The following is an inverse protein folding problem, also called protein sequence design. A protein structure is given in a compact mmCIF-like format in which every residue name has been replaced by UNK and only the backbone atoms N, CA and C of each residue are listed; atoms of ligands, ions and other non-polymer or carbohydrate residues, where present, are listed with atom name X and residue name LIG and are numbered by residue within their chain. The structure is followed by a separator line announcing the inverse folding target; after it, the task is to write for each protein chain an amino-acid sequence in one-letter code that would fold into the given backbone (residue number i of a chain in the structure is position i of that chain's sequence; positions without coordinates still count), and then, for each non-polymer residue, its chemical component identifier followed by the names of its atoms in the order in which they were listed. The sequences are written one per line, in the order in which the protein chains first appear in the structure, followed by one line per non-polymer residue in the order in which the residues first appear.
data_IF_117426957171
#
_entry.id   IF_117426957171
#
_cell.length_a   1.000
_cell.length_b   1.000
_cell.length_c   1.000
_cell.angle_alpha   90.00
_cell.angle_beta   90.00
_cell.angle_gamma   90.00
#
_symmetry.space_group_name_H-M   'P 1'
#
loop_
_entity.id
_entity.type
_entity.pdbx_description
1 polymer ?
#
# COMPACT_ATOMS: atom_id res chain seq x y z
N UNK A 1 4.88 -18.88 -8.12
CA UNK A 1 3.71 -19.44 -8.57
C UNK A 1 3.40 -19.13 -9.91
N UNK A 2 2.08 -20.16 -10.35
CA UNK A 2 1.14 -19.53 -11.68
C UNK A 2 0.54 -18.89 -12.16
N UNK A 3 -0.20 -17.61 -12.88
CA UNK A 3 -0.52 -16.48 -13.34
C UNK A 3 -2.21 -17.04 -12.68
N UNK A 4 -2.33 -18.29 -13.47
CA UNK A 4 -3.58 -18.97 -12.83
C UNK A 4 -4.40 -19.25 -11.74
N UNK A 5 -3.11 -19.66 -10.82
CA UNK A 5 -3.33 -19.57 -9.61
C UNK A 5 -3.28 -18.71 -8.51
N UNK A 6 -2.29 -17.62 -8.93
CA UNK A 6 -2.30 -16.39 -8.59
C UNK A 6 -3.16 -15.76 -8.28
N UNK A 7 -4.32 -15.55 -9.61
CA UNK A 7 -5.51 -14.95 -9.84
C UNK A 7 -6.82 -15.42 -8.89
N UNK A 8 -6.99 -17.22 -8.82
CA UNK A 8 -7.40 -17.60 -7.67
C UNK A 8 -7.11 -17.21 -6.18
N UNK A 9 -5.81 -17.50 -5.96
CA UNK A 9 -5.77 -16.67 -4.74
C UNK A 9 -6.04 -15.45 -4.35
N UNK A 10 -5.49 -14.53 -4.95
CA UNK A 10 -5.75 -13.12 -5.25
C UNK A 10 -7.12 -13.07 -5.06
N UNK A 11 -8.58 -13.87 -5.69
CA UNK A 11 -9.65 -13.73 -5.56
C UNK A 11 -10.71 -13.93 -4.23
N UNK A 12 -9.81 -15.33 -3.93
CA UNK A 12 -10.27 -15.89 -2.66
C UNK A 12 -9.77 -14.80 -0.96
N UNK A 13 -9.10 -14.43 -1.29
CA UNK A 13 -8.56 -13.91 -0.11
C UNK A 13 -9.02 -12.48 -0.27
N UNK A 14 -9.10 -11.41 -1.24
CA UNK A 14 -9.40 -10.30 -1.09
C UNK A 14 -10.95 -10.38 -1.33
N UNK A 15 -11.93 -11.32 -1.68
CA UNK A 15 -13.12 -11.35 -1.33
C UNK A 15 -13.69 -10.53 -2.90
N UNK A 16 -12.71 -10.76 -3.75
CA UNK A 16 -12.92 -10.10 -5.48
C UNK A 16 -12.79 -11.14 -6.16
N UNK A 17 -14.11 -10.72 -7.42
CA UNK A 17 -14.17 -11.40 -8.80
C UNK A 17 -12.99 -11.76 -9.51
N UNK A 18 -12.27 -13.36 -9.74
CA UNK A 18 -11.00 -13.35 -10.77
C UNK A 18 -11.46 -12.50 -11.93
N UNK A 19 -12.15 -12.33 -12.44
CA UNK A 19 -12.41 -11.44 -13.84
C UNK A 19 -11.62 -9.61 -13.33
N UNK A 20 -11.98 -9.15 -12.43
CA UNK A 20 -11.53 -7.73 -11.86
C UNK A 20 -10.21 -7.53 -11.31
N UNK A 21 -9.74 -9.20 -10.72
CA UNK A 21 -8.48 -9.45 -10.33
C UNK A 21 -7.10 -9.67 -11.69
N UNK A 22 -8.03 -10.00 -12.73
CA UNK A 22 -7.17 -10.25 -13.64
C UNK A 22 -6.88 -8.95 -15.18
N UNK A 23 -8.00 -8.31 -14.53
CA UNK A 23 -7.99 -7.01 -15.17
C UNK A 23 -6.82 -6.13 -14.57
N UNK A 24 -6.98 -6.27 -13.10
CA UNK A 24 -5.75 -5.10 -12.56
C UNK A 24 -4.51 -5.95 -12.70
N UNK A 25 -4.61 -7.23 -12.48
CA UNK A 25 -2.98 -7.86 -13.05
C UNK A 25 -2.40 -7.24 -14.16
N UNK A 26 -3.66 -7.19 -15.19
CA UNK A 26 -3.54 -6.93 -16.71
C UNK A 26 -2.71 -5.37 -16.99
N UNK A 27 -3.25 -4.72 -15.70
CA UNK A 27 -3.40 -3.15 -16.15
C UNK A 27 -1.60 -3.19 -15.57
N UNK A 28 -1.61 -3.17 -14.51
CA UNK A 28 -0.45 -3.19 -13.48
C UNK A 28 0.77 -3.98 -14.66
N UNK A 29 0.41 -4.89 -14.93
CA UNK A 29 1.74 -5.57 -16.35
C UNK A 29 1.99 -4.66 -17.10
N UNK A 30 0.67 -4.16 -17.94
CA UNK A 30 0.74 -3.11 -18.88
C UNK A 30 1.55 -1.67 -18.56
N UNK A 31 1.49 -1.31 -16.97
CA UNK A 31 2.28 -0.29 -16.93
C UNK A 31 3.45 -0.69 -15.75
N UNK A 32 4.03 -1.51 -16.25
CA UNK A 32 5.35 -1.78 -15.65
C UNK A 32 5.79 -2.27 -14.51
N UNK A 33 4.32 -2.21 -13.81
CA UNK A 33 4.31 -2.54 -12.00
C UNK A 33 4.28 -3.87 -11.58
N UNK A 34 3.92 -4.65 -12.87
CA UNK A 34 4.07 -6.60 -12.32
C UNK A 34 4.87 -6.91 -13.12
N UNK A 35 5.64 -8.24 -12.57
CA UNK A 35 6.81 -8.71 -13.19
C UNK A 35 6.04 -9.59 -14.62
N UNK A 36 6.91 -9.29 -15.72
CA UNK A 36 6.53 -9.36 -16.66
C UNK A 36 8.28 -10.34 -17.52
N UNK A 37 7.85 -11.37 -18.11
CA UNK A 37 8.95 -12.39 -18.91
C UNK A 37 8.40 -13.08 -20.05
N UNK A 38 8.36 -13.93 -20.58
CA UNK A 38 8.36 -14.27 -22.11
C UNK A 38 7.05 -14.91 -21.90
N UNK A 39 5.75 -15.13 -22.99
CA UNK A 39 4.89 -15.91 -23.30
C UNK A 39 5.21 -17.08 -22.84
N UNK A 40 4.21 -18.11 -22.42
CA UNK A 40 4.74 -19.54 -22.80
C UNK A 40 5.32 -20.24 -21.40
N UNK A 41 5.53 -21.51 -21.49
CA UNK A 41 6.70 -21.62 -20.48
C UNK A 41 7.41 -21.90 -19.79
N UNK A 42 8.07 -20.38 -20.14
CA UNK A 42 9.25 -19.56 -19.13
C UNK A 42 8.78 -18.30 -19.12
N UNK A 43 7.46 -18.30 -18.93
CA UNK A 43 7.07 -17.11 -17.87
C UNK A 43 7.77 -16.92 -16.31
N UNK A 44 8.04 -15.63 -16.08
CA UNK A 44 8.92 -15.73 -14.80
C UNK A 44 7.89 -16.00 -13.73
N UNK A 45 7.42 -16.70 -13.05
CA UNK A 45 6.78 -16.90 -11.43
C UNK A 45 6.62 -15.53 -11.02
N UNK A 46 5.34 -15.46 -10.19
CA UNK A 46 5.01 -14.28 -9.54
C UNK A 46 5.73 -13.97 -8.59
N UNK A 47 5.91 -12.70 -8.04
CA UNK A 47 6.93 -12.03 -6.75
C UNK A 47 6.08 -11.80 -5.63
N UNK A 48 6.50 -11.81 -4.61
CA UNK A 48 5.71 -11.10 -3.18
C UNK A 48 5.30 -9.68 -3.51
N UNK A 49 6.18 -9.06 -4.45
CA UNK A 49 6.15 -7.63 -4.78
C UNK A 49 4.96 -7.23 -5.44
N UNK A 50 4.62 -8.30 -6.52
CA UNK A 50 3.51 -8.50 -7.51
C UNK A 50 1.88 -8.26 -6.53
N UNK A 51 2.17 -9.46 -5.54
CA UNK A 51 1.10 -9.74 -4.60
C UNK A 51 0.75 -8.34 -3.97
N UNK A 52 1.78 -7.74 -3.02
CA UNK A 52 1.99 -6.03 -2.33
C UNK A 52 0.69 -5.60 -3.33
N UNK A 53 1.29 -5.03 -4.42
CA UNK A 53 0.28 -4.47 -5.38
C UNK A 53 -0.71 -4.54 -6.12
N UNK A 54 -1.35 -5.99 -5.92
CA UNK A 54 -2.83 -5.86 -6.44
C UNK A 54 -3.00 -5.85 -4.81
N UNK A 55 -2.75 -6.46 -3.97
CA UNK A 55 -3.37 -6.04 -2.37
C UNK A 55 -3.85 -4.40 -1.98
N UNK A 56 -2.22 -3.59 -2.44
CA UNK A 56 -2.63 -1.77 -2.96
C UNK A 56 -3.87 -1.87 -3.43
N UNK A 57 -3.59 -2.40 -4.80
CA UNK A 57 -5.00 -1.49 -5.90
C UNK A 57 -6.25 -2.16 -5.40
N UNK A 58 -6.81 -3.16 -4.57
CA UNK A 58 -7.39 -3.68 -4.54
C UNK A 58 -8.52 -3.13 -3.50
N UNK A 59 -7.36 -2.87 -2.16
CA UNK A 59 -7.76 -2.42 -0.56
C UNK A 59 -7.82 -0.32 -0.97
N UNK A 60 -7.23 0.11 -1.92
CA UNK A 60 -7.95 1.21 -2.34
C UNK A 60 -8.47 1.45 -2.90
N UNK A 61 -9.25 0.59 -4.27
CA UNK A 61 -10.54 0.32 -4.91
C UNK A 61 -10.61 -0.74 -6.06
N UNK A 62 -11.51 -1.02 -5.90
CA UNK A 62 -11.78 -2.36 -6.76
C UNK A 62 -12.23 -2.27 -8.06
N UNK A 63 -11.77 -0.54 -8.70
CA UNK A 63 -11.92 -0.24 -9.76
C UNK A 63 -10.83 -0.50 -10.24
N UNK A 64 -10.52 -1.21 -11.72
CA UNK A 64 -9.26 -1.27 -12.24
C UNK A 64 -8.76 -0.70 -12.66
N UNK A 65 -9.27 0.48 -13.44
CA UNK A 65 -8.80 1.76 -14.01
C UNK A 65 -8.28 2.53 -12.89
N UNK A 66 -8.37 2.03 -11.45
CA UNK A 66 -7.75 3.14 -10.79
C UNK A 66 -6.12 2.38 -10.01
N UNK A 67 -6.17 1.38 -10.41
CA UNK A 67 -4.77 -0.10 -10.06
C UNK A 67 -3.54 1.18 -9.86
N UNK A 68 -3.26 1.47 -11.22
CA UNK A 68 -1.86 1.98 -11.50
C UNK A 68 -1.91 3.33 -10.58
N UNK A 69 -2.40 3.97 -10.48
CA UNK A 69 -2.74 5.35 -9.69
C UNK A 69 -2.63 5.01 -8.22
N UNK A 70 -3.33 3.85 -7.88
CA UNK A 70 -3.26 3.53 -6.44
C UNK A 70 -1.98 2.77 -5.94
N UNK A 71 -1.74 1.98 -6.33
CA UNK A 71 -0.46 1.50 -6.49
C UNK A 71 0.81 2.25 -6.23
N UNK A 72 0.71 3.46 -6.96
CA UNK A 72 2.32 4.22 -6.94
C UNK A 72 1.78 5.59 -6.37
N UNK A 73 0.55 5.72 -5.79
CA UNK A 73 0.19 6.85 -4.40
C UNK A 73 0.47 5.99 -3.53
N UNK A 74 0.11 5.41 -3.28
CA UNK A 74 -0.16 4.28 -1.79
C UNK A 74 0.99 3.79 -1.13
N UNK A 75 1.59 3.09 -2.54
CA UNK A 75 3.01 2.34 -2.51
C UNK A 75 4.09 3.42 -2.28
N UNK A 76 4.20 4.36 -2.61
CA UNK A 76 5.04 5.60 -2.26
C UNK A 76 5.10 6.19 -1.17
N UNK A 77 3.76 5.86 -0.21
CA UNK A 77 3.92 6.37 1.00
C UNK A 77 5.06 6.26 2.50
N UNK A 78 5.51 6.70 2.94
CA UNK A 78 6.38 6.89 4.20
C UNK A 78 5.49 6.88 5.32
N UNK A 79 5.72 6.27 6.38
CA UNK A 79 5.49 6.62 7.94
C UNK A 79 5.85 7.58 8.38
N UNK A 80 4.67 8.62 9.33
CA UNK A 80 4.23 9.34 9.71
C UNK A 80 5.13 9.64 10.57
N UNK A 81 5.85 11.04 10.85
CA UNK A 81 6.73 11.17 11.89
C UNK A 81 6.58 12.46 11.90
N UNK A 82 5.31 12.84 12.00
CA UNK A 82 5.01 14.59 12.43
C UNK A 82 4.88 15.02 13.87
N UNK A 83 4.92 13.71 14.37
CA UNK A 83 4.79 14.09 16.25
C UNK A 83 5.77 13.28 16.55
N UNK A 84 7.58 13.18 16.84
CA UNK A 84 7.97 12.58 17.03
C UNK A 84 8.13 11.72 18.88
N UNK A 85 6.97 12.30 19.46
CA UNK A 85 6.76 12.05 20.72
C UNK A 85 5.54 11.07 21.20
N UNK A 86 4.39 11.24 20.07
CA UNK A 86 3.43 10.47 19.57
C UNK A 86 3.69 8.99 18.73
N UNK A 87 4.46 9.40 18.30
CA UNK A 87 5.03 7.97 17.39
C UNK A 87 5.72 6.99 18.35
N UNK A 88 6.68 7.36 19.50
CA UNK A 88 7.03 6.36 20.26
C UNK A 88 6.12 5.92 21.03
N UNK A 89 4.61 6.45 21.48
CA UNK A 89 3.61 5.87 21.98
C UNK A 89 2.88 4.67 21.28
N UNK A 90 2.59 5.04 20.02
CA UNK A 90 1.63 4.67 19.32
C UNK A 90 2.60 4.15 17.94
N UNK A 91 3.51 3.86 17.73
CA UNK A 91 4.08 3.79 16.44
C UNK A 91 4.44 2.07 16.60
N UNK A 92 4.66 1.34 15.63
CA UNK A 92 4.52 0.04 15.54
C UNK A 92 6.31 -0.04 15.34
N UNK A 93 6.59 -0.48 16.26
CA UNK A 93 8.53 -0.92 16.64
C UNK A 93 9.24 -1.25 15.53
N UNK A 94 8.55 -2.52 14.74
CA UNK A 94 8.83 -2.84 13.40
C UNK A 94 8.99 -2.41 12.43
N UNK A 95 8.23 -0.93 12.20
CA UNK A 95 7.61 -0.46 10.79
C UNK A 95 9.13 0.57 10.93
N UNK A 96 10.21 0.64 9.70
CA UNK A 96 11.41 1.10 9.45
C UNK A 96 10.93 2.35 8.51
N UNK A 97 11.23 3.76 9.40
CA UNK A 97 10.55 4.73 8.42
C UNK A 97 11.19 5.24 7.25
N UNK A 98 12.03 4.54 6.99
CA UNK A 98 12.36 4.68 5.62
C UNK A 98 12.04 4.14 4.58
N UNK A 99 11.52 2.92 4.59
CA UNK A 99 10.53 1.93 4.15
C UNK A 99 9.54 2.72 3.79
N UNK A 100 9.16 2.60 2.24
CA UNK A 100 7.52 2.94 1.63
C UNK A 100 6.26 1.57 2.61
N UNK A 101 5.23 2.28 2.11
CA UNK A 101 4.09 1.48 2.51
C UNK A 101 4.41 0.44 1.68
N UNK A 102 4.68 0.20 0.66
CA UNK A 102 5.08 -1.33 -0.55
C UNK A 102 5.96 -1.88 0.50
N UNK A 103 7.34 -1.44 0.89
CA UNK A 103 7.90 -1.94 1.29
C UNK A 103 7.65 -2.34 2.71
N UNK A 104 6.96 -1.97 3.32
CA UNK A 104 6.38 -2.19 4.79
C UNK A 104 5.20 -3.70 4.55
N UNK A 105 4.86 -3.87 3.26
CA UNK A 105 3.99 -4.77 3.17
C UNK A 105 4.33 -6.01 2.37
N UNK A 106 5.61 -5.23 1.68
CA UNK A 106 6.31 -6.47 1.31
C UNK A 106 6.91 -7.11 2.51
N UNK A 107 7.76 -6.56 3.54
CA UNK A 107 8.22 -7.37 4.87
C UNK A 107 7.28 -8.04 5.39
N UNK A 108 5.94 -7.39 5.32
CA UNK A 108 5.10 -8.47 6.07
C UNK A 108 4.78 -10.03 5.58
N UNK A 109 4.50 -9.88 3.82
CA UNK A 109 3.92 -10.74 2.91
C UNK A 109 5.54 -11.74 2.80
N UNK A 110 6.83 -11.34 3.61
CA UNK A 110 8.09 -11.80 2.87
C UNK A 110 8.47 -12.44 4.56
N UNK A 111 7.59 -12.72 5.73
CA UNK A 111 8.13 -13.57 6.78
C UNK A 111 9.13 -12.50 7.18
N UNK A 112 9.54 -11.54 7.14
CA UNK A 112 10.49 -10.11 7.81
C UNK A 112 10.19 -9.91 8.85
N UNK A 113 8.72 -9.70 9.25
CA UNK A 113 7.80 -9.22 10.49
C UNK A 113 7.51 -10.50 11.48
N UNK A 114 7.82 -10.45 12.73
CA UNK A 114 7.46 -11.62 13.48
C UNK A 114 5.95 -11.80 12.97
N UNK A 115 5.62 -13.06 13.58
CA UNK A 115 3.65 -13.15 13.22
C UNK A 115 2.97 -12.23 14.46
N UNK A 116 4.00 -12.55 15.97
CA UNK A 116 2.86 -12.03 16.96
C UNK A 116 3.00 -10.25 16.74
N UNK A 117 3.55 -9.40 16.02
CA UNK A 117 3.53 -8.09 15.90
C UNK A 117 2.52 -7.87 14.92
N UNK A 118 1.94 -8.82 14.07
CA UNK A 118 1.03 -8.66 12.91
C UNK A 118 -0.50 -9.40 12.63
N UNK A 119 0.01 -10.18 14.26
CA UNK A 119 -1.53 -10.97 14.29
C UNK A 119 -2.82 -9.88 15.02
N UNK A 120 -3.72 -10.04 14.69
CA UNK A 120 -4.99 -8.91 14.69
C UNK A 120 -4.73 -7.62 14.07
N UNK A 121 -3.39 -7.71 13.29
CA UNK A 121 -3.10 -6.13 12.73
C UNK A 121 -4.20 -6.31 11.40
N UNK A 122 -3.97 -4.78 11.00
CA UNK A 122 -5.55 -4.09 9.99
C UNK A 122 -4.53 -3.27 8.98
N UNK A 123 -4.46 -3.37 7.80
CA UNK A 123 -3.98 -2.12 6.52
C UNK A 123 -5.49 -1.53 6.23
N UNK A 124 -5.57 -0.19 6.31
CA UNK A 124 -6.66 0.14 6.53
C UNK A 124 -6.30 1.68 5.32
N UNK A 125 -7.03 1.33 3.45
CA UNK A 125 -6.91 2.56 3.10
C UNK A 125 -7.94 3.17 2.35
N UNK A 126 -7.64 4.83 2.50
CA UNK A 126 -9.40 5.48 2.32
C UNK A 126 -9.19 6.14 0.45
N UNK A 127 -10.21 6.38 0.15
CA UNK A 127 -10.17 7.23 -1.34
C UNK A 127 -9.87 8.78 -1.00
N UNK A 128 -9.44 9.45 0.53
CA UNK A 128 -8.93 10.30 0.47
C UNK A 128 -7.55 10.28 0.50
N UNK A 129 -6.65 9.41 0.14
CA UNK A 129 -5.11 9.13 0.55
C UNK A 129 -4.97 8.82 1.49
N UNK A 130 -5.48 8.67 2.74
CA UNK A 130 -5.00 7.88 4.06
C UNK A 130 -4.69 6.34 4.05
N UNK A 131 -3.83 5.94 4.79
CA UNK A 131 -3.22 5.23 5.11
C UNK A 131 -2.85 4.52 6.28
N UNK A 132 -2.90 3.28 7.17
CA UNK A 132 -2.63 3.08 8.10
C UNK A 132 -2.26 1.88 8.42
N UNK A 133 -1.29 1.69 9.24
CA UNK A 133 -1.34 0.19 9.35
C UNK A 133 -1.74 0.25 11.20
N UNK A 134 -2.51 -0.77 11.30
CA UNK A 134 -2.84 -0.66 13.19
C UNK A 134 -2.61 -2.11 13.40
N UNK A 135 -2.38 -2.28 14.96
CA UNK A 135 -2.24 -3.53 15.97
C UNK A 135 -2.61 -3.17 17.06
N UNK A 136 -2.56 -4.33 17.77
CA UNK A 136 -2.71 -4.45 19.49
C UNK A 136 -1.51 -4.05 19.89
N UNK A 137 -0.48 -3.24 19.39
CA UNK A 137 0.80 -2.75 19.67
C UNK A 137 1.18 -1.20 19.31
N UNK A 138 -0.39 -0.81 18.38
CA UNK A 138 -0.17 0.39 18.06
C UNK A 138 -0.18 1.04 16.73
N UNK A 139 -0.50 1.79 16.34
CA UNK A 139 -1.10 2.33 15.08
C UNK A 139 0.17 3.30 14.11
N UNK A 140 0.53 2.79 12.73
CA UNK A 140 1.69 3.53 12.31
C UNK A 140 1.04 4.27 10.74
N UNK A 141 0.35 5.23 10.70
CA UNK A 141 0.04 6.17 9.75
C UNK A 141 1.06 6.51 8.68
N UNK A 142 0.65 6.49 7.06
CA UNK A 142 1.29 6.83 5.94
C UNK A 142 0.95 8.06 5.30
N UNK A 143 1.81 8.65 5.35
CA UNK A 143 1.69 9.97 4.00
C UNK A 143 3.14 9.82 3.26
N UNK A 144 2.77 11.15 2.49
CA UNK A 144 3.73 11.70 1.60
C UNK A 144 4.60 12.74 2.48
N UNK A 145 5.66 12.37 3.36
CA UNK A 145 6.63 12.66 4.03
C UNK A 145 7.18 13.85 3.46
N UNK A 146 7.45 13.76 1.74
CA UNK A 146 8.39 15.23 1.57
C UNK A 146 7.69 16.21 1.03
N UNK A 147 6.90 15.80 0.58
CA UNK A 147 5.85 16.59 0.39
C UNK A 147 5.58 17.26 1.45
N UNK A 148 5.17 16.98 2.15
CA UNK A 148 4.40 17.52 3.37
C UNK A 148 5.66 18.39 4.26
N UNK A 149 7.09 18.01 3.53
CA UNK A 149 8.23 18.66 4.63
C UNK A 149 8.45 19.72 3.72
N UNK A 150 8.33 19.97 2.33
CA UNK A 150 7.91 20.81 1.06
C UNK A 150 6.92 21.86 1.17
N UNK A 151 5.64 21.58 1.79
CA UNK A 151 4.49 22.22 2.36
C UNK A 151 5.03 23.45 3.54
N UNK A 152 5.22 22.63 4.65
CA UNK A 152 6.16 23.35 5.71
C UNK A 152 7.12 24.22 5.81
N UNK A 153 8.09 23.83 4.74
CA UNK A 153 9.33 24.68 4.37
C UNK A 153 8.15 25.70 3.70
N UNK A 154 7.48 25.74 3.16
CA UNK A 154 7.10 27.50 2.39
C UNK A 154 5.97 27.94 3.57
N UNK A 155 5.65 27.08 4.38
CA UNK A 155 4.69 28.11 5.66
C UNK A 155 5.82 28.55 6.69
N UNK A 156 6.97 27.72 7.03
CA UNK A 156 7.94 28.27 7.94
C UNK A 156 8.73 29.69 7.22
N UNK A 157 9.10 29.21 6.28
CA UNK A 157 9.44 30.59 5.32
C UNK A 157 8.94 31.82 5.07
N UNK A 158 7.57 32.36 5.34
CA UNK A 158 6.79 33.11 4.85
C UNK A 158 5.91 33.61 6.12
N UNK A 159 6.18 34.86 6.26
CA UNK A 159 5.25 35.63 8.00
C UNK A 159 3.87 35.71 6.70
N UNK A 160 3.61 36.04 5.42
CA UNK A 160 2.90 36.80 4.78
C UNK A 160 1.66 35.97 3.44
N UNK A 161 2.60 35.46 2.86
CA UNK A 161 2.57 34.52 1.89
C UNK A 161 3.15 33.12 1.46
N UNK A 162 2.43 32.05 0.79
CA UNK A 162 3.82 30.79 0.90
C UNK A 162 4.41 31.29 -0.80
N UNK A 163 5.40 31.13 -0.88
CA UNK A 163 6.39 31.40 -1.95
C UNK A 163 6.34 30.24 -3.48
N UNK A 164 5.76 29.50 -3.04
CA UNK A 164 5.37 28.37 -3.88
C UNK A 164 4.10 27.46 -4.39
N UNK A 165 3.25 28.59 -4.57
CA UNK A 165 1.76 27.77 -4.70
C UNK A 165 1.21 26.79 -5.62
N UNK A 166 2.50 26.53 -6.43
CA UNK A 166 2.34 24.97 -7.26
C UNK A 166 2.70 23.88 -5.89
N UNK A 167 3.64 23.95 -5.02
CA UNK A 167 3.54 22.69 -3.68
C UNK A 167 1.85 22.91 -3.35
N UNK A 168 1.44 23.80 -2.99
CA UNK A 168 0.07 23.90 -1.88
C UNK A 168 -1.00 23.62 -3.36
N UNK A 169 -0.68 23.66 -4.17
CA UNK A 169 -2.15 23.43 -5.30
C UNK A 169 -1.46 22.13 -5.49
N UNK A 170 -0.21 20.99 -5.89
CA UNK A 170 -0.56 19.64 -6.02
C UNK A 170 -0.98 18.84 -4.24
N UNK A 171 -0.38 19.69 -3.30
CA UNK A 171 -1.10 19.19 -1.83
C UNK A 171 -2.45 19.29 -2.04
N UNK A 172 -3.32 20.28 -2.23
CA UNK A 172 -4.65 20.17 -2.60
C UNK A 172 -5.14 19.31 -3.58
N UNK A 173 -4.69 19.10 -4.92
CA UNK A 173 -4.86 17.96 -5.81
C UNK A 173 -4.99 16.52 -5.32
N UNK A 174 -3.87 16.00 -3.97
CA UNK A 174 -3.44 15.32 -3.91
C UNK A 174 -4.55 14.91 -2.55
N UNK A 175 -5.08 15.97 -2.21
CA UNK A 175 -6.31 15.49 -1.01
C UNK A 175 -7.99 15.85 -2.02
N UNK A 176 -7.80 15.69 -3.23
CA UNK A 176 -9.25 15.36 -3.89
C UNK A 176 -8.50 13.63 -4.59
N UNK A 177 -7.99 13.29 -4.24
CA UNK A 177 -8.03 11.59 -4.55
C UNK A 177 -9.16 11.14 -5.30
N UNK A 178 -10.44 11.00 -4.52
CA UNK A 178 -11.81 11.11 -4.89
C UNK A 178 -12.40 12.38 -4.62
N UNK A 179 -13.52 12.60 -5.94
CA UNK A 179 -14.40 13.34 -6.33
C UNK A 179 -15.71 13.09 -5.25
N UNK A 180 -15.92 12.03 -4.85
CA UNK A 180 -17.05 11.84 -4.73
C UNK A 180 -17.23 12.57 -3.20
N UNK A 181 -18.65 12.32 -2.51
CA UNK A 181 -18.67 13.13 -1.28
C UNK A 181 -19.01 12.38 -0.19
N UNK A 182 -17.90 11.26 -0.52
CA UNK A 182 -18.80 9.68 0.56
C UNK A 182 -17.59 9.39 0.18
N UNK A 183 -16.94 9.28 2.10
CA UNK A 183 -15.44 8.85 2.20
C UNK A 183 -15.41 7.38 1.79
N UNK A 184 -14.74 6.37 1.29
CA UNK A 184 -14.88 5.02 1.51
C UNK A 184 -13.24 4.64 2.05
N UNK A 185 -13.57 3.77 2.91
CA UNK A 185 -12.59 2.94 3.31
C UNK A 185 -12.65 1.44 3.52
N UNK A 186 -11.18 1.37 2.62
CA UNK A 186 -11.31 -0.22 2.95
C UNK A 186 -10.28 -1.18 3.68
N UNK A 187 -10.51 -2.33 4.11
CA UNK A 187 -9.37 -3.22 5.28
C UNK A 187 -9.05 -3.97 4.59
N UNK A 188 -7.87 -4.79 5.12
CA UNK A 188 -7.47 -6.24 5.15
C UNK A 188 -6.62 -6.77 6.32
N UNK A 189 -6.91 -7.63 6.89
CA UNK A 189 -5.87 -8.04 8.19
C UNK A 189 -4.57 -8.51 7.47
N UNK A 190 -3.71 -8.26 7.99
CA UNK A 190 -2.08 -8.32 7.59
C UNK A 190 -1.93 -10.12 8.20
N UNK A 191 -2.97 -10.66 8.71
CA UNK A 191 -3.07 -12.16 8.97
C UNK A 191 -3.41 -12.44 7.11
N UNK A 192 -3.90 -12.71 6.83
CA UNK A 192 -4.26 -12.33 5.33
C UNK A 192 -3.25 -12.40 4.51
N UNK A 193 -2.32 -10.94 4.34
CA UNK A 193 -1.76 -10.43 3.85
C UNK A 193 0.03 -11.65 4.07
N UNK A 194 -0.41 -12.19 5.01
CA UNK A 194 0.83 -13.23 5.88
C UNK A 194 0.77 -14.72 4.97
N UNK A 195 -0.93 -14.88 4.82
CA UNK A 195 -1.14 -16.15 3.83
C UNK A 195 -1.04 -16.09 2.49
N UNK A 196 -1.43 -15.11 2.16
CA UNK A 196 -1.02 -15.05 0.61
C UNK A 196 0.50 -15.15 0.19
N UNK A 197 1.25 -14.52 1.39
CA UNK A 197 3.34 -14.83 1.48
C UNK A 197 3.24 -16.07 1.11
N UNK A 198 2.60 -17.05 2.24
CA UNK A 198 2.51 -18.32 2.66
C UNK A 198 2.75 -19.17 1.55
N UNK A 199 1.49 -18.94 0.48
CA UNK A 199 1.07 -19.93 -0.41
C UNK A 199 1.82 -19.41 -1.37
N UNK A 200 2.06 -18.39 -1.94
CA UNK A 200 3.41 -17.59 -2.99
C UNK A 200 4.96 -18.17 -2.87
N UNK A 201 5.27 -18.05 -1.74
CA UNK A 201 6.41 -18.73 -1.30
C UNK A 201 7.22 -20.03 -0.80
N UNK A 202 5.60 -20.52 -0.04
CA UNK A 202 5.69 -21.87 0.31
C UNK A 202 6.38 -21.92 1.62
N UNK A 203 6.56 -21.20 2.40
CA UNK A 203 7.11 -21.22 3.61
C UNK A 203 6.95 -22.52 4.42
N UNK A 204 7.68 -23.04 5.56
CA UNK A 204 7.40 -23.77 6.23
C UNK A 204 7.05 -23.33 7.45
N UNK A 205 5.45 -23.55 7.68
CA UNK A 205 5.78 -22.64 9.18
C UNK A 205 6.31 -23.98 10.30
N UNK A 206 7.69 -23.90 10.91
CA UNK A 206 8.29 -24.47 11.96
C UNK A 206 7.61 -24.32 13.56
#
# INVERSE_FOLDING_TARGET
MKQAQFITLMSESLGVEEKTIKMIVRILREAGLFTTGARGVNAPDITPLDAVRVVIAVVASTSPSRAVRDVRYFGALKPDRRDEESASIWGLAWVDANKTLEDTLLDCLSNRVPYEEISMGVLSLSERGEAHIATDNGRQDYHQREQWQAVMAEYSASNDSPKNKAVLEAWEAMHRISNTKVNRSAEISLEELHQIGFEILGWEVD
#
